data_IF_564754608577
#
_entry.id   IF_564754608577
#
_cell.length_a   1.000
_cell.length_b   1.000
_cell.length_c   1.000
_cell.angle_alpha   90.00
_cell.angle_beta   90.00
_cell.angle_gamma   90.00
#
_symmetry.space_group_name_H-M   'P 1'
#
loop_
_entity.id
_entity.type
_entity.pdbx_description
1 polymer ?
#
# COMPACT_ATOMS: atom_id res chain seq x y z
N UNK A 1 6.44 6.81 16.41
CA UNK A 1 6.37 5.42 15.84
C UNK A 1 6.37 5.59 14.29
N UNK A 2 7.20 4.06 13.76
CA UNK A 2 7.32 4.33 12.62
C UNK A 2 6.33 3.60 11.63
N UNK A 3 5.66 3.93 10.74
CA UNK A 3 4.44 3.38 9.75
C UNK A 3 4.72 2.51 8.60
N UNK A 4 3.91 1.55 8.51
CA UNK A 4 4.20 0.53 7.48
C UNK A 4 3.54 0.52 6.16
N UNK A 5 3.82 0.73 5.09
CA UNK A 5 3.38 1.06 4.23
C UNK A 5 2.95 0.07 2.85
N UNK A 6 2.13 -0.61 2.18
CA UNK A 6 1.92 -1.56 1.24
C UNK A 6 1.64 -0.86 0.29
N UNK A 7 2.45 -0.97 -1.05
CA UNK A 7 2.06 -0.27 -2.14
C UNK A 7 1.68 -1.09 -3.55
N UNK A 8 1.32 -0.74 -4.27
CA UNK A 8 0.97 -1.30 -5.47
C UNK A 8 0.29 -0.15 -6.33
N UNK A 9 0.77 -0.56 -7.69
CA UNK A 9 0.59 0.02 -8.74
C UNK A 9 -0.82 0.19 -9.07
N UNK A 10 -2.03 0.71 -9.24
CA UNK A 10 -3.31 1.10 -9.81
C UNK A 10 -3.29 1.87 -11.36
N UNK A 11 -4.32 1.65 -11.94
CA UNK A 11 -4.53 2.23 -13.22
C UNK A 11 -3.97 3.60 -13.18
N UNK A 12 -2.89 4.29 -13.58
CA UNK A 12 -2.56 5.34 -13.51
C UNK A 12 -2.03 5.99 -12.05
N UNK A 13 -2.08 4.82 -11.19
CA UNK A 13 -1.19 5.66 -9.91
C UNK A 13 -0.98 4.84 -9.15
N UNK A 14 -0.21 4.83 -7.72
CA UNK A 14 0.34 4.33 -6.87
C UNK A 14 -0.67 4.22 -5.44
N UNK A 15 -1.17 2.95 -5.30
CA UNK A 15 -1.74 3.28 -4.46
C UNK A 15 -1.12 2.92 -2.90
N UNK A 16 -1.63 3.35 -2.26
CA UNK A 16 -0.97 3.18 -0.77
C UNK A 16 -1.70 2.69 0.66
N UNK A 17 -1.34 1.87 1.11
CA UNK A 17 -2.16 1.24 2.18
C UNK A 17 -1.61 1.39 3.54
N UNK A 18 -1.69 2.44 4.66
CA UNK A 18 -1.03 2.51 5.85
C UNK A 18 -1.58 1.84 6.62
N UNK A 19 -0.68 1.17 7.68
CA UNK A 19 -0.98 0.27 8.37
C UNK A 19 0.16 0.61 9.60
N UNK A 20 -0.53 0.48 10.70
CA UNK A 20 0.36 1.03 12.06
C UNK A 20 1.26 -0.26 12.65
N UNK A 21 1.12 -1.80 12.41
CA UNK A 21 1.87 -2.83 13.05
C UNK A 21 2.18 -4.05 11.53
N UNK A 22 3.41 -4.23 12.18
CA UNK A 22 4.05 -5.66 10.95
C UNK A 22 2.90 -6.95 11.14
N UNK A 23 2.69 -7.19 11.83
CA UNK A 23 1.12 -7.91 12.40
C UNK A 23 0.27 -7.64 11.22
N UNK A 24 -0.38 -6.59 11.43
CA UNK A 24 -1.53 -6.29 10.38
C UNK A 24 -1.12 -6.18 8.57
N UNK A 25 0.30 -5.39 8.43
CA UNK A 25 0.77 -5.99 7.05
C UNK A 25 0.72 -7.25 6.58
N UNK A 26 1.13 -8.11 7.47
CA UNK A 26 1.04 -9.84 6.94
C UNK A 26 -0.67 -9.85 6.54
N UNK A 27 -1.37 -10.13 7.71
CA UNK A 27 -2.78 -10.37 7.33
C UNK A 27 -3.51 -9.30 6.25
N UNK A 28 -2.99 -8.02 5.87
CA UNK A 28 -3.56 -7.32 5.09
C UNK A 28 -2.85 -7.93 3.88
N UNK A 29 -1.47 -8.35 3.44
CA UNK A 29 -0.73 -9.00 2.45
C UNK A 29 -1.50 -10.17 2.51
N UNK A 30 -1.49 -11.65 3.14
CA UNK A 30 -2.26 -12.40 2.62
C UNK A 30 -3.68 -12.72 2.14
N UNK A 31 -4.65 -11.42 2.98
CA UNK A 31 -5.67 -10.89 2.32
C UNK A 31 -6.06 -10.42 0.63
N UNK A 32 -4.86 -9.28 0.86
CA UNK A 32 -4.93 -9.08 -0.51
C UNK A 32 -4.39 -10.16 -1.68
N UNK A 33 -3.54 -10.91 -1.62
CA UNK A 33 -3.00 -11.87 -2.21
C UNK A 33 -4.28 -12.84 -2.58
N UNK A 34 -4.84 -13.45 -1.90
CA UNK A 34 -6.13 -14.19 -1.62
C UNK A 34 -7.04 -13.94 -2.77
N UNK A 35 -7.19 -12.03 -2.87
CA UNK A 35 -8.77 -11.44 -3.55
C UNK A 35 -7.84 -11.16 -4.66
N UNK A 36 -6.36 -10.85 -4.85
CA UNK A 36 -6.05 -10.32 -6.30
C UNK A 36 -4.54 -11.04 -6.16
N UNK A 37 -4.47 -12.61 -6.89
CA UNK A 37 -3.34 -13.02 -6.70
C UNK A 37 -2.17 -12.81 -7.35
N UNK A 38 -2.54 -11.70 -8.70
CA UNK A 38 -1.75 -11.31 -9.66
C UNK A 38 -0.86 -9.76 -9.33
N UNK A 39 -1.51 -9.16 -7.51
CA UNK A 39 -1.29 -7.92 -7.76
C UNK A 39 0.23 -8.36 -6.71
N UNK A 40 0.79 -6.89 -7.60
CA UNK A 40 2.26 -6.69 -7.21
C UNK A 40 1.98 -5.66 -5.98
N UNK A 41 2.81 -6.18 -5.06
CA UNK A 41 2.35 -5.57 -3.73
C UNK A 41 4.14 -5.92 -3.30
N UNK A 42 4.79 -4.22 -2.80
CA UNK A 42 6.04 -3.84 -1.89
C UNK A 42 5.24 -3.50 -0.65
N UNK A 43 5.45 -3.43 0.32
CA UNK A 43 5.79 -3.28 1.93
C UNK A 43 6.99 -2.48 1.73
N UNK A 44 7.06 -1.01 2.33
CA UNK A 44 8.02 -0.11 3.19
C UNK A 44 8.09 0.46 4.61
N UNK A 45 8.68 0.52 5.25
CA UNK A 45 8.50 1.38 6.26
C UNK A 45 9.12 2.36 6.09
N UNK A 46 8.46 3.23 7.07
CA UNK A 46 9.36 4.88 6.98
C UNK A 46 8.47 5.60 8.24
N UNK A 47 9.06 6.46 8.84
CA UNK A 47 8.57 7.02 10.31
C UNK A 47 7.05 7.98 9.63
N UNK A 48 7.40 8.50 8.53
CA UNK A 48 6.06 8.89 8.46
C UNK A 48 5.61 9.22 6.27
N UNK A 49 4.76 9.73 6.18
CA UNK A 49 4.32 9.91 4.24
C UNK A 49 5.59 11.17 4.06
N UNK A 50 5.74 11.98 4.67
CA UNK A 50 6.46 12.87 4.04
C UNK A 50 8.20 12.20 3.71
N UNK A 51 8.37 11.32 4.76
CA UNK A 51 9.86 10.69 4.67
C UNK A 51 9.49 9.74 3.50
N UNK A 52 8.65 8.80 3.12
CA UNK A 52 8.50 8.39 2.43
C UNK A 52 8.47 9.11 1.01
N UNK A 53 7.39 10.04 1.28
CA UNK A 53 7.57 11.15 -0.47
C UNK A 53 9.11 11.38 -0.53
N UNK A 54 9.59 11.62 0.33
CA UNK A 54 11.38 11.82 0.05
C UNK A 54 12.11 10.90 -0.31
N UNK A 55 11.75 9.85 -0.33
CA UNK A 55 12.83 8.35 -0.44
C UNK A 55 12.26 8.48 -1.69
N UNK A 56 10.98 8.08 -2.33
CA UNK A 56 10.84 7.75 -3.46
C UNK A 56 9.93 8.83 -4.56
N UNK A 57 11.04 9.35 -5.49
CA UNK A 57 11.46 10.84 -5.99
C UNK A 57 9.91 10.46 -7.08
N UNK A 58 9.70 8.93 -7.38
CA UNK A 58 8.32 8.70 -8.41
C UNK A 58 6.98 8.72 -7.91
N UNK A 59 7.02 8.56 -6.75
CA UNK A 59 5.97 8.48 -6.09
C UNK A 59 4.94 9.98 -6.62
N UNK A 60 4.25 10.79 -7.67
CA UNK A 60 3.57 11.61 -7.56
C UNK A 60 2.63 11.68 -7.71
N UNK A 61 1.87 10.27 -8.41
CA UNK A 61 0.48 10.33 -8.60
C UNK A 61 0.49 8.52 -7.61
N UNK A 62 -0.01 9.38 -6.23
CA UNK A 62 -0.45 8.07 -5.55
C UNK A 62 -1.97 8.22 -4.98
N UNK A 63 -3.08 7.71 -4.33
CA UNK A 63 -3.74 7.55 -3.25
C UNK A 63 -2.94 6.96 -2.13
N UNK A 64 -3.62 7.66 -1.01
CA UNK A 64 -3.20 6.66 0.65
C UNK A 64 -4.32 6.04 0.85
N UNK A 65 -4.82 5.01 1.83
CA UNK A 65 -5.56 4.38 2.10
C UNK A 65 -5.43 3.92 3.54
N UNK A 66 -6.40 4.00 4.36
CA UNK A 66 -6.34 3.18 5.64
C UNK A 66 -7.52 2.22 5.80
N UNK A 67 -8.29 1.60 5.06
CA UNK A 67 -8.86 0.50 4.63
C UNK A 67 -8.18 -0.67 3.85
N UNK A 68 -8.00 -1.92 4.16
CA UNK A 68 -7.78 -3.19 2.89
C UNK A 68 -8.34 -3.06 2.15
N UNK A 69 -10.14 -3.03 2.28
CA UNK A 69 -11.02 -3.47 1.86
C UNK A 69 -11.06 -2.64 0.18
N UNK A 70 -11.15 -1.07 0.50
CA UNK A 70 -10.65 0.05 0.14
C UNK A 70 -9.77 -0.12 -1.10
N UNK A 71 -8.53 -0.62 -0.42
CA UNK A 71 -7.05 -0.82 -1.30
C UNK A 71 -7.63 -2.03 -2.13
N UNK A 72 -8.17 -3.25 -1.76
CA UNK A 72 -8.32 -4.01 -2.71
C UNK A 72 -9.50 -3.65 -3.62
N UNK A 73 -10.68 -3.05 -3.51
CA UNK A 73 -11.33 -2.56 -4.59
C UNK A 73 -10.77 -2.31 -5.47
N UNK A 74 -9.90 -0.90 -5.28
CA UNK A 74 -8.87 -0.33 -6.15
C UNK A 74 -7.95 -0.64 -7.10
N UNK A 75 -7.29 -1.57 -6.60
CA UNK A 75 -6.19 -2.56 -7.43
C UNK A 75 -7.14 -3.84 -8.13
N UNK A 76 -8.58 -4.29 -7.92
CA UNK A 76 -9.07 -5.04 -8.00
C UNK A 76 -9.36 -4.64 -9.59
N UNK A 77 -9.71 -3.35 -10.02
CA UNK A 77 -10.11 -2.57 -11.27
C UNK A 77 -9.07 -2.33 -11.77
N UNK A 78 -8.18 -3.07 -12.26
CA UNK A 78 -7.13 -3.26 -13.00
C UNK A 78 -6.98 -3.31 -14.18
#
# INVERSE_FOLDING_TARGET
MSRLYLYSKCQGSTGLLEIASSQEVKDAYKRIKASVPGASIGVYGAKDFATLRRTHRNLTNYSIYHSVDEFISKITRR
#
